data_IF_870622882053
#
_entry.id   IF_870622882053
#
_cell.length_a   1.000
_cell.length_b   1.000
_cell.length_c   1.000
_cell.angle_alpha   90.00
_cell.angle_beta   90.00
_cell.angle_gamma   90.00
#
_symmetry.space_group_name_H-M   'P 1'
#
loop_
_entity.id
_entity.type
_entity.pdbx_description
1 polymer ?
#
# COMPACT_ATOMS: atom_id res chain seq x y z
N UNK A 1 -0.39 -4.89 -30.27
CA UNK A 1 -1.51 -5.70 -30.38
C UNK A 1 -1.66 -6.54 -28.84
N UNK A 2 -0.87 -6.61 -28.02
CA UNK A 2 -1.06 -6.74 -26.61
C UNK A 2 -1.64 -5.56 -25.98
N UNK A 3 -1.12 -4.68 -26.00
CA UNK A 3 -1.41 -3.59 -25.43
C UNK A 3 -3.00 -2.84 -25.21
N UNK A 4 -3.29 -3.60 -26.28
CA UNK A 4 -4.90 -3.26 -26.91
C UNK A 4 -5.89 -4.09 -26.53
N UNK A 5 -5.42 -5.46 -25.48
CA UNK A 5 -6.23 -6.78 -24.68
C UNK A 5 -6.39 -5.90 -23.48
N UNK A 6 -5.13 -5.35 -22.74
CA UNK A 6 -4.96 -5.21 -21.44
C UNK A 6 -5.42 -3.44 -21.34
N UNK A 7 -6.15 -2.66 -22.26
CA UNK A 7 -6.97 -1.69 -21.94
C UNK A 7 -8.23 -2.21 -21.81
N UNK A 8 -8.92 -3.22 -22.73
CA UNK A 8 -9.80 -3.66 -23.24
C UNK A 8 -10.02 -4.39 -21.59
N UNK A 9 -9.21 -5.09 -21.10
CA UNK A 9 -9.47 -5.74 -19.81
C UNK A 9 -9.87 -4.64 -18.69
N UNK A 10 -8.93 -3.53 -18.78
CA UNK A 10 -9.09 -2.46 -17.98
C UNK A 10 -10.54 -1.88 -17.64
N UNK A 11 -10.51 -1.30 -19.01
CA UNK A 11 -12.00 -0.64 -19.24
C UNK A 11 -13.38 -1.96 -19.18
N UNK A 12 -12.82 -3.27 -19.46
CA UNK A 12 -14.05 -4.02 -19.00
C UNK A 12 -14.27 -4.01 -17.03
N UNK A 13 -13.05 -4.40 -16.67
CA UNK A 13 -12.72 -4.57 -14.98
C UNK A 13 -13.15 -3.18 -14.35
N UNK A 14 -13.09 -2.00 -14.66
CA UNK A 14 -13.70 -0.59 -14.17
C UNK A 14 -15.52 -0.62 -14.91
N UNK A 15 -15.82 -0.92 -15.97
CA UNK A 15 -17.16 -1.11 -16.22
C UNK A 15 -18.16 -2.14 -15.62
N UNK A 16 -17.36 -3.25 -15.16
CA UNK A 16 -17.88 -4.52 -14.16
C UNK A 16 -17.79 -4.09 -12.93
N UNK A 17 -16.86 -3.08 -12.15
CA UNK A 17 -17.06 -2.58 -11.26
C UNK A 17 -17.65 -1.94 -10.75
N UNK A 18 -18.28 -0.95 -12.17
CA UNK A 18 -19.61 0.32 -11.80
C UNK A 18 -20.74 -0.34 -11.66
N UNK A 19 -20.58 -2.04 -12.41
CA UNK A 19 -22.71 -2.41 -11.89
C UNK A 19 -21.83 -3.38 -10.54
N UNK A 20 -21.04 -3.20 -10.00
CA UNK A 20 -20.75 -4.63 -9.08
C UNK A 20 -20.51 -4.14 -7.32
N UNK A 21 -20.83 -2.79 -7.13
CA UNK A 21 -20.77 -3.29 -5.48
C UNK A 21 -21.68 -3.97 -4.42
N UNK A 22 -21.68 -5.04 -5.35
CA UNK A 22 -22.15 -6.32 -4.57
C UNK A 22 -21.51 -7.79 -5.16
N UNK A 23 -20.92 -8.28 -5.91
CA UNK A 23 -21.14 -9.54 -6.26
C UNK A 23 -18.85 -9.29 -6.47
N UNK A 24 -18.82 -10.92 -5.38
CA UNK A 24 -17.53 -11.25 -5.97
C UNK A 24 -16.90 -11.25 -7.39
N UNK A 25 -15.68 -11.10 -8.13
CA UNK A 25 -15.54 -11.68 -9.51
C UNK A 25 -14.25 -12.61 -9.26
N UNK A 26 -14.54 -13.31 -10.32
CA UNK A 26 -13.55 -14.52 -10.11
C UNK A 26 -12.27 -14.15 -10.90
N UNK A 27 -11.53 -14.11 -10.46
CA UNK A 27 -9.53 -14.19 -11.04
C UNK A 27 -9.22 -15.60 -10.86
N UNK A 28 -8.82 -15.96 -12.13
CA UNK A 28 -7.68 -17.01 -12.53
C UNK A 28 -6.03 -16.30 -12.51
N UNK A 29 -5.47 -16.91 -11.43
CA UNK A 29 -3.48 -16.38 -11.12
C UNK A 29 -3.27 -17.59 -10.47
N UNK A 30 -1.85 -17.80 -11.29
CA UNK A 30 -1.02 -18.75 -11.12
C UNK A 30 -1.79 -20.25 -10.70
N UNK A 31 -2.85 -20.89 -11.86
CA UNK A 31 -3.34 -22.27 -11.24
C UNK A 31 -4.86 -21.82 -10.65
N UNK A 32 -4.57 -21.25 -10.11
CA UNK A 32 -6.02 -21.43 -9.17
C UNK A 32 -6.73 -20.26 -8.93
N UNK A 33 -8.39 -19.89 -8.86
CA UNK A 33 -9.38 -19.58 -9.09
C UNK A 33 -9.58 -18.55 -7.62
N UNK A 34 -9.81 -17.36 -8.06
CA UNK A 34 -10.24 -16.09 -6.59
C UNK A 34 -11.75 -15.32 -6.45
N UNK A 35 -11.96 -15.35 -5.83
CA UNK A 35 -13.15 -14.48 -5.66
C UNK A 35 -13.04 -12.85 -5.57
N UNK A 36 -12.30 -11.63 -5.95
CA UNK A 36 -12.20 -10.87 -5.43
C UNK A 36 -13.20 -9.54 -5.30
N UNK A 37 -13.13 -8.98 -3.63
CA UNK A 37 -13.93 -8.19 -3.51
C UNK A 37 -13.34 -6.63 -3.26
N UNK A 38 -13.77 -5.40 -3.79
CA UNK A 38 -13.51 -4.43 -3.09
C UNK A 38 -14.45 -4.07 -2.54
N UNK A 39 -13.44 -2.74 -1.51
CA UNK A 39 -14.49 -1.86 -0.40
C UNK A 39 -13.92 -0.71 -0.21
N UNK A 40 -14.84 0.70 -0.60
CA UNK A 40 -14.46 1.78 -0.58
C UNK A 40 -15.33 2.23 0.94
N UNK A 41 -14.55 3.04 1.87
CA UNK A 41 -15.09 3.22 3.08
C UNK A 41 -16.19 2.79 3.78
N UNK A 42 -15.94 1.23 3.77
CA UNK A 42 -17.19 0.37 4.34
C UNK A 42 -17.82 0.73 5.84
N UNK A 43 -19.27 0.73 5.93
CA UNK A 43 -19.76 0.83 7.56
C UNK A 43 -20.54 -0.09 7.84
N UNK A 44 -21.11 -0.16 8.68
CA UNK A 44 -22.35 -0.66 9.79
C UNK A 44 -21.52 -2.34 9.56
N UNK A 45 -22.52 -3.27 9.28
CA UNK A 45 -22.37 -4.68 9.16
C UNK A 45 -21.11 -4.76 8.24
N UNK A 46 -20.89 -4.40 7.20
CA UNK A 46 -19.67 -4.76 6.72
C UNK A 46 -18.66 -4.28 6.77
N UNK A 47 -18.10 -2.93 7.62
CA UNK A 47 -17.48 -2.98 7.99
C UNK A 47 -17.05 -4.05 9.32
N UNK A 48 -18.12 -4.13 10.51
CA UNK A 48 -18.03 -5.51 11.41
C UNK A 48 -17.33 -7.10 10.40
N UNK A 49 -18.00 -7.25 9.41
CA UNK A 49 -18.00 -8.72 8.76
C UNK A 49 -16.33 -8.62 8.01
N UNK A 50 -15.51 -7.47 7.68
CA UNK A 50 -14.42 -7.62 7.26
C UNK A 50 -13.41 -7.21 8.49
N UNK A 51 -13.29 -6.64 9.24
CA UNK A 51 -12.76 -6.48 10.23
C UNK A 51 -12.41 -7.90 10.80
N UNK A 52 -13.60 -8.83 10.95
CA UNK A 52 -13.40 -10.54 11.47
C UNK A 52 -12.89 -11.03 10.24
N UNK A 53 -12.66 -10.77 9.17
CA UNK A 53 -12.64 -11.41 7.84
C UNK A 53 -10.82 -10.79 7.81
N UNK A 54 -10.45 -9.62 8.22
CA UNK A 54 -9.00 -9.31 7.85
C UNK A 54 -8.29 -9.98 9.74
N UNK A 55 -8.80 -9.98 10.39
CA UNK A 55 -8.25 -10.07 11.53
C UNK A 55 -7.91 -11.53 11.25
N UNK A 56 -9.11 -12.89 11.19
CA UNK A 56 -8.68 -14.16 10.44
C UNK A 56 -6.98 -14.16 9.58
N UNK A 57 -7.13 -13.77 8.51
CA UNK A 57 -5.66 -13.49 7.52
C UNK A 57 -4.77 -13.34 9.03
N UNK A 58 -5.07 -12.09 9.26
CA UNK A 58 -3.52 -11.32 9.96
C UNK A 58 -3.30 -12.44 11.30
N UNK A 59 -4.03 -13.12 12.22
CA UNK A 59 -4.12 -13.85 12.95
C UNK A 59 -3.43 -15.27 12.33
N UNK A 60 -3.51 -15.73 11.19
CA UNK A 60 -3.49 -16.74 10.27
C UNK A 60 -2.01 -16.54 9.77
N UNK A 61 -1.36 -15.08 9.58
CA UNK A 61 -0.12 -14.92 9.00
C UNK A 61 0.97 -14.84 9.85
N UNK A 62 0.96 -14.39 10.91
CA UNK A 62 1.41 -13.24 11.89
C UNK A 62 1.44 -13.85 13.16
N UNK A 63 0.23 -14.73 13.80
CA UNK A 63 0.17 -15.48 14.63
C UNK A 63 -0.46 -14.44 15.95
N UNK A 64 -0.78 -13.42 15.57
CA UNK A 64 -1.56 -12.81 16.29
C UNK A 64 -1.97 -10.95 15.61
N UNK A 65 -3.23 -10.53 16.15
CA UNK A 65 -3.56 -9.41 15.63
C UNK A 65 -2.55 -8.32 15.60
N UNK A 66 -2.21 -7.32 15.22
CA UNK A 66 -1.31 -6.13 15.29
C UNK A 66 -2.28 -5.01 15.78
N UNK A 67 -1.43 -4.07 15.80
CA UNK A 67 -1.82 -2.59 16.87
C UNK A 67 -2.60 -1.69 15.86
N UNK A 68 -2.75 -2.11 14.85
CA UNK A 68 -3.56 -1.06 13.71
C UNK A 68 -5.28 -0.84 13.97
N UNK A 69 -5.48 0.37 13.99
CA UNK A 69 -6.89 0.50 14.07
C UNK A 69 -7.54 0.46 13.74
N UNK A 70 -7.72 -0.60 12.43
CA UNK A 70 -8.76 -1.24 11.62
C UNK A 70 -8.84 -2.50 12.53
N UNK A 71 -8.27 -3.39 13.15
CA UNK A 71 -8.53 -4.25 14.25
C UNK A 71 -9.17 -3.71 15.29
N UNK A 72 -9.41 -2.66 15.85
CA UNK A 72 -9.96 -2.46 17.34
C UNK A 72 -11.30 -1.91 16.98
N UNK A 73 -11.15 -1.02 16.04
CA UNK A 73 -12.65 0.17 16.09
C UNK A 73 -12.97 -0.02 14.58
N UNK A 74 -14.35 -0.49 14.44
CA UNK A 74 -14.96 -0.57 13.15
C UNK A 74 -15.23 0.51 12.79
N UNK A 75 -15.33 1.77 13.20
CA UNK A 75 -15.25 2.85 12.58
C UNK A 75 -14.28 3.40 11.88
N UNK A 76 -12.90 2.77 11.93
CA UNK A 76 -11.73 3.19 10.96
C UNK A 76 -12.22 2.13 9.60
N UNK A 77 -12.59 2.04 9.31
CA UNK A 77 -12.99 1.96 8.25
C UNK A 77 -13.62 2.89 7.41
N UNK A 78 -13.57 4.05 8.20
CA UNK A 78 -14.44 5.34 7.18
C UNK A 78 -13.67 6.14 6.02
N UNK A 79 -12.66 5.58 6.32
CA UNK A 79 -11.19 6.19 5.35
C UNK A 79 -10.45 5.43 4.66
N UNK A 80 -10.90 3.89 4.80
CA UNK A 80 -10.65 2.50 4.70
C UNK A 80 -11.14 2.28 2.86
N UNK A 81 -10.04 1.47 1.90
CA UNK A 81 -10.40 1.28 0.89
C UNK A 81 -9.50 -0.45 0.95
N UNK A 82 -10.20 -1.02 0.96
CA UNK A 82 -9.83 -2.73 1.07
C UNK A 82 -10.03 -3.39 -0.13
N UNK A 83 -8.92 -4.65 -0.98
CA UNK A 83 -9.09 -5.32 -1.34
C UNK A 83 -9.26 -6.63 -0.48
N UNK A 84 -10.55 -7.74 -0.39
CA UNK A 84 -10.05 -9.23 0.06
C UNK A 84 -10.31 -10.26 -1.15
N UNK A 85 -9.39 -10.85 -1.58
CA UNK A 85 -9.61 -12.07 -2.36
C UNK A 85 -9.34 -13.52 -1.46
N UNK A 86 -11.07 -14.03 -1.97
CA UNK A 86 -11.16 -15.60 -1.36
C UNK A 86 -10.98 -16.47 -1.77
N UNK A 87 -10.49 -17.41 -1.32
CA UNK A 87 -10.02 -18.56 -2.39
C UNK A 87 -11.35 -19.61 -3.36
N UNK A 88 -11.84 -19.30 -4.30
CA UNK A 88 -12.98 -19.63 -5.00
C UNK A 88 -13.64 -20.79 -4.23
N UNK A 89 -12.84 -22.01 -4.00
CA UNK A 89 -13.89 -23.49 -3.56
C UNK A 89 -13.94 -23.45 -2.15
N UNK A 90 -13.25 -23.06 -1.12
CA UNK A 90 -13.63 -22.72 -0.26
C UNK A 90 -14.49 -21.49 0.67
N UNK A 91 -14.11 -20.39 -0.01
CA UNK A 91 -14.79 -19.15 0.10
C UNK A 91 -14.29 -18.72 1.42
N UNK A 92 -13.00 -18.61 1.59
CA UNK A 92 -12.04 -18.78 2.52
C UNK A 92 -11.20 -17.10 2.57
N UNK A 93 -11.30 -16.16 3.10
CA UNK A 93 -10.62 -15.19 2.84
C UNK A 93 -8.91 -15.67 3.45
N UNK A 94 -8.47 -15.11 1.86
CA UNK A 94 -6.71 -15.64 2.36
C UNK A 94 -5.94 -14.22 1.43
N UNK A 95 -6.25 -13.23 1.26
CA UNK A 95 -5.76 -11.82 1.14
C UNK A 95 -6.43 -11.03 1.43
N UNK A 96 -5.67 -9.96 1.91
CA UNK A 96 -6.08 -8.03 1.84
C UNK A 96 -4.96 -7.16 1.52
N UNK A 97 -5.26 -6.20 0.92
CA UNK A 97 -4.92 -5.16 1.46
C UNK A 97 -5.53 -4.00 1.29
N UNK A 98 -4.68 -3.60 2.77
CA UNK A 98 -6.07 -2.23 2.89
C UNK A 98 -5.20 -0.54 2.57
N UNK A 99 -5.62 -0.16 2.20
CA UNK A 99 -5.60 1.55 2.01
C UNK A 99 -5.88 2.07 2.61
N UNK A 100 -5.29 3.40 3.35
CA UNK A 100 -6.15 4.46 3.65
C UNK A 100 -6.02 5.78 2.84
N UNK A 101 -7.02 6.63 3.05
CA UNK A 101 -7.34 7.82 2.21
C UNK A 101 -7.21 9.16 3.36
N UNK A 102 -6.51 9.94 3.21
CA UNK A 102 -6.19 11.03 4.04
C UNK A 102 -6.39 12.34 2.79
N UNK A 103 -6.90 13.41 2.85
CA UNK A 103 -6.71 14.69 2.10
C UNK A 103 -5.79 15.83 2.71
N UNK A 104 -5.34 16.02 2.18
CA UNK A 104 -4.26 17.48 2.74
C UNK A 104 -5.02 19.15 3.47
N UNK A 105 -5.12 19.46 4.70
CA UNK A 105 -5.08 20.73 5.37
C UNK A 105 -4.96 21.60 4.04
N UNK A 106 -5.93 22.40 3.72
CA UNK A 106 -6.16 23.95 3.26
C UNK A 106 -4.32 24.48 3.06
N UNK A 107 -3.94 24.76 4.51
CA UNK A 107 -2.98 25.36 4.57
C UNK A 107 -1.37 24.61 4.17
N UNK A 108 -1.70 23.40 4.20
CA UNK A 108 -0.41 22.36 3.38
C UNK A 108 -0.54 22.40 1.94
N UNK A 109 -2.06 21.92 1.50
CA UNK A 109 -2.16 22.17 0.15
C UNK A 109 -1.74 23.23 -0.64
N UNK A 110 -1.98 24.17 -0.03
CA UNK A 110 -1.36 25.76 -0.54
C UNK A 110 -0.12 25.97 -0.91
N UNK A 111 0.95 25.17 -0.04
CA UNK A 111 2.49 24.85 -0.13
C UNK A 111 2.98 24.02 -1.07
N UNK A 112 2.05 22.89 -1.36
CA UNK A 112 2.20 21.91 -2.37
C UNK A 112 1.84 22.56 -4.01
N UNK A 113 2.72 21.85 -4.79
CA UNK A 113 3.30 22.38 -6.50
C UNK A 113 2.13 22.46 -6.90
N UNK A 114 1.73 23.27 -7.67
CA UNK A 114 0.34 23.56 -8.40
C UNK A 114 -0.26 22.49 -8.77
N UNK A 115 -0.08 21.54 -9.12
CA UNK A 115 -0.04 19.98 -10.06
C UNK A 115 -0.07 19.09 -8.93
N UNK A 116 0.23 19.27 -7.84
CA UNK A 116 -0.33 18.52 -6.36
C UNK A 116 -1.22 18.98 -5.59
N UNK A 117 -1.50 20.07 -5.75
CA UNK A 117 -2.79 20.74 -5.20
C UNK A 117 -4.51 19.73 -5.21
N UNK A 118 -5.22 19.37 -4.47
CA UNK A 118 -6.17 18.57 -4.41
C UNK A 118 -6.13 17.23 -4.99
N UNK A 119 -4.91 16.71 -4.97
CA UNK A 119 -4.16 15.74 -5.03
C UNK A 119 -4.25 15.20 -3.66
N UNK A 120 -5.30 14.05 -3.66
CA UNK A 120 -5.20 12.84 -1.67
C UNK A 120 -4.60 12.11 -1.87
N UNK A 121 -4.09 11.96 -0.73
CA UNK A 121 -3.12 11.09 -0.38
C UNK A 121 -3.58 9.66 0.16
N UNK A 122 -3.22 8.65 -0.67
CA UNK A 122 -3.44 6.79 -0.49
C UNK A 122 -2.44 6.36 0.12
N UNK A 123 -2.28 5.91 1.11
CA UNK A 123 -1.23 4.87 2.31
C UNK A 123 -1.31 3.55 2.10
N UNK A 124 -0.33 2.94 0.70
CA UNK A 124 -0.57 1.65 0.24
C UNK A 124 -0.18 0.76 2.44
N UNK A 125 -1.29 0.95 3.11
CA UNK A 125 -0.70 0.06 4.17
C UNK A 125 -0.74 -1.43 4.06
N UNK A 126 -0.41 -2.30 5.21
CA UNK A 126 -0.99 -3.45 5.42
C UNK A 126 -1.60 -4.39 4.47
N UNK A 127 -0.31 -5.03 4.56
CA UNK A 127 -0.89 -6.20 3.37
C UNK A 127 -0.92 -7.77 3.56
N UNK A 128 -1.92 -8.69 3.46
CA UNK A 128 -1.52 -10.11 4.02
C UNK A 128 -1.79 -11.03 3.50
N UNK A 129 -1.59 -12.00 3.18
CA UNK A 129 -1.41 -13.20 2.49
C UNK A 129 -1.42 -14.36 3.37
N UNK A 130 -2.38 -15.64 3.53
CA UNK A 130 -2.06 -16.69 4.47
C UNK A 130 -1.06 -17.57 3.78
N UNK A 131 -0.12 -17.88 4.48
CA UNK A 131 0.98 -18.93 4.19
C UNK A 131 0.86 -19.56 3.02
N UNK A 132 -0.52 -20.23 2.94
CA UNK A 132 -1.07 -21.50 1.70
C UNK A 132 -0.89 -20.92 0.44
N UNK A 133 -1.18 -19.69 0.16
CA UNK A 133 -1.45 -18.76 -0.69
C UNK A 133 -0.28 -17.80 -1.32
N UNK A 134 1.13 -17.55 -0.21
CA UNK A 134 2.11 -16.67 -0.38
C UNK A 134 2.66 -17.34 -1.95
N UNK A 135 3.48 -16.56 -2.48
CA UNK A 135 4.00 -16.65 -4.02
C UNK A 135 2.86 -16.99 -5.32
N UNK A 136 2.19 -16.80 -5.31
CA UNK A 136 0.73 -16.70 -5.93
C UNK A 136 0.68 -15.00 -6.59
N UNK A 137 1.25 -13.97 -6.26
CA UNK A 137 1.05 -12.96 -6.93
C UNK A 137 0.10 -12.22 -6.80
N UNK A 138 -0.80 -12.73 -5.57
CA UNK A 138 -2.23 -11.93 -4.98
C UNK A 138 -2.10 -10.54 -4.47
N UNK A 139 -0.51 -10.21 -4.10
CA UNK A 139 -0.34 -8.46 -3.82
C UNK A 139 -0.51 -7.93 -5.42
N UNK A 140 -0.68 -8.44 -6.78
CA UNK A 140 -0.96 -7.40 -7.69
C UNK A 140 -2.38 -6.76 -7.56
N UNK A 141 -3.09 -7.16 -6.75
CA UNK A 141 -4.63 -6.56 -5.94
C UNK A 141 -4.60 -5.40 -5.73
N UNK A 142 -3.09 -5.19 -4.95
CA UNK A 142 -3.14 -3.60 -4.16
C UNK A 142 -3.13 -2.79 -5.44
N UNK A 143 -2.11 -2.97 -6.12
CA UNK A 143 -2.08 -1.99 -7.44
C UNK A 143 -3.81 -1.79 -8.36
N UNK A 144 -4.21 -3.08 -7.94
CA UNK A 144 -6.24 -2.59 -8.53
C UNK A 144 -6.73 -1.63 -7.49
N UNK A 145 -6.07 -1.97 -6.25
CA UNK A 145 -6.84 -1.59 -4.97
C UNK A 145 -7.18 0.52 -5.70
N UNK A 146 -5.87 0.60 -5.57
CA UNK A 146 -5.93 2.35 -6.19
C UNK A 146 -5.57 2.37 -7.47
N UNK A 147 -5.92 1.64 -8.41
CA UNK A 147 -6.40 2.39 -9.81
C UNK A 147 -8.22 2.18 -9.43
N UNK A 148 -8.74 1.11 -8.78
CA UNK A 148 -10.37 1.62 -8.92
C UNK A 148 -10.92 2.81 -8.14
N UNK A 149 -9.86 3.30 -7.18
CA UNK A 149 -10.13 4.61 -6.49
C UNK A 149 -9.81 5.70 -7.12
N UNK A 150 -8.92 5.51 -7.79
CA UNK A 150 -8.83 6.87 -8.88
C UNK A 150 -9.83 6.69 -10.14
N UNK A 151 -10.24 5.40 -10.24
CA UNK A 151 -11.28 5.42 -11.65
C UNK A 151 -12.62 5.42 -10.65
N UNK A 152 -13.05 5.35 -9.84
CA UNK A 152 -14.76 5.88 -9.19
C UNK A 152 -14.36 7.30 -8.53
N UNK A 153 -13.27 7.59 -8.33
CA UNK A 153 -13.24 9.31 -7.53
C UNK A 153 -12.73 10.24 -8.92
N UNK A 154 -12.90 9.67 -9.76
CA UNK A 154 -12.96 10.43 -11.47
C UNK A 154 -11.05 11.19 -11.07
N UNK A 155 -10.49 10.89 -10.33
CA UNK A 155 -9.07 10.91 -9.94
C UNK A 155 -8.26 10.91 -11.05
N UNK A 156 -7.16 11.44 -11.98
CA UNK A 156 -6.28 10.73 -12.73
C UNK A 156 -5.09 10.75 -12.18
N UNK A 157 -4.64 11.01 -10.76
CA UNK A 157 -3.38 10.74 -9.68
C UNK A 157 -3.97 11.05 -8.14
N UNK A 158 -3.10 10.67 -7.43
CA UNK A 158 -3.18 10.42 -5.98
C UNK A 158 -1.81 10.70 -5.33
N UNK A 159 -0.98 11.11 -4.48
CA UNK A 159 0.28 11.29 -3.65
C UNK A 159 -0.32 9.89 -2.80
N UNK A 160 1.03 8.88 -3.31
CA UNK A 160 0.98 7.61 -2.90
C UNK A 160 1.76 7.96 -1.60
N UNK A 161 2.04 7.29 -0.40
CA UNK A 161 2.65 6.66 0.69
C UNK A 161 2.45 5.02 0.76
N UNK A 162 3.91 4.83 1.83
CA UNK A 162 3.77 3.45 2.18
C UNK A 162 4.99 3.47 3.26
N UNK A 163 5.28 2.84 4.44
CA UNK A 163 5.72 2.60 5.65
C UNK A 163 6.42 1.34 5.57
N UNK A 164 7.57 1.07 5.47
CA UNK A 164 7.73 -0.34 5.85
C UNK A 164 9.58 -0.48 5.34
N UNK A 165 10.08 -1.79 6.19
CA UNK A 165 11.08 -2.44 5.94
C UNK A 165 10.78 -3.46 4.98
N UNK A 166 11.37 -2.83 3.48
CA UNK A 166 11.03 -3.49 2.26
C UNK A 166 11.61 -3.08 1.53
N UNK A 167 12.83 -3.39 1.22
CA UNK A 167 13.79 -3.30 -0.10
C UNK A 167 12.70 -4.21 -1.78
N UNK A 168 12.24 -5.01 -1.77
CA UNK A 168 11.20 -4.83 -2.24
C UNK A 168 10.37 -3.94 -2.92
N UNK A 169 9.89 -3.22 -1.72
CA UNK A 169 8.72 -2.13 -1.58
C UNK A 169 9.58 -0.72 -2.37
N UNK A 170 10.76 -0.33 -1.78
CA UNK A 170 11.64 0.69 -2.45
C UNK A 170 11.84 -0.01 -3.84
N UNK A 171 12.08 -1.25 -4.09
CA UNK A 171 11.99 -0.61 -5.80
C UNK A 171 11.41 -0.42 -6.89
N UNK A 172 10.04 -1.49 -5.94
CA UNK A 172 8.52 -1.02 -6.74
C UNK A 172 8.40 0.20 -6.77
N UNK A 173 7.96 1.05 -6.23
CA UNK A 173 8.21 2.84 -5.80
C UNK A 173 9.46 3.44 -6.92
N UNK A 174 10.47 2.96 -6.81
CA UNK A 174 11.33 3.81 -7.77
C UNK A 174 11.14 3.54 -8.74
N UNK A 175 10.76 2.35 -9.40
CA UNK A 175 10.36 1.86 -10.64
C UNK A 175 9.18 2.05 -11.48
N UNK A 176 8.49 2.69 -10.42
CA UNK A 176 6.79 2.78 -11.13
C UNK A 176 6.02 3.89 -10.83
N UNK A 177 6.64 4.79 -9.88
CA UNK A 177 5.70 5.77 -9.86
C UNK A 177 6.28 7.00 -10.03
N UNK A 178 5.80 8.06 -10.23
CA UNK A 178 6.54 9.32 -10.71
C UNK A 178 6.99 10.17 -9.59
N UNK A 179 7.96 10.83 -9.63
CA UNK A 179 9.24 11.35 -8.56
C UNK A 179 9.10 10.84 -7.13
N UNK A 180 9.66 9.48 -6.91
CA UNK A 180 9.62 8.52 -5.74
C UNK A 180 10.38 9.06 -5.35
N UNK A 181 10.57 8.76 -3.69
CA UNK A 181 11.47 9.10 -3.10
C UNK A 181 11.23 8.79 -1.63
N UNK A 182 12.16 7.40 -0.90
CA UNK A 182 13.11 7.38 -1.49
C UNK A 182 13.73 6.87 -2.67
N UNK A 183 14.66 7.25 -3.84
CA UNK A 183 15.10 6.52 -4.81
C UNK A 183 16.56 6.00 -4.96
N UNK A 184 16.53 4.64 -5.00
CA UNK A 184 17.67 4.12 -4.81
C UNK A 184 18.34 3.90 -6.33
N UNK A 185 18.01 4.58 -7.37
CA UNK A 185 18.32 4.66 -8.56
C UNK A 185 19.53 6.11 -8.29
N UNK A 186 19.08 6.88 -7.43
CA UNK A 186 19.49 8.33 -7.49
C UNK A 186 19.52 8.22 -5.97
N UNK A 187 20.42 7.76 -5.23
CA UNK A 187 20.25 7.64 -3.71
C UNK A 187 21.14 9.03 -2.87
N UNK A 188 21.74 9.78 -3.81
CA UNK A 188 21.91 11.23 -3.84
C UNK A 188 21.26 12.42 -3.60
N UNK A 189 19.50 11.88 -3.99
CA UNK A 189 18.84 13.09 -4.61
C UNK A 189 18.63 13.28 -2.70
N UNK A 190 17.92 14.48 -2.41
CA UNK A 190 17.36 15.06 -1.55
C UNK A 190 15.78 15.19 -1.38
N UNK A 191 15.45 15.12 -0.45
CA UNK A 191 13.97 15.10 -0.40
C UNK A 191 13.30 16.33 -0.85
N UNK A 192 12.18 16.63 -1.57
CA UNK A 192 11.86 18.04 -2.55
C UNK A 192 10.41 18.51 -1.12
N UNK A 193 10.73 19.72 -0.82
CA UNK A 193 9.40 20.28 -0.33
C UNK A 193 8.13 19.50 -0.07
N UNK A 194 7.65 19.13 -0.83
CA UNK A 194 6.23 18.39 -1.02
C UNK A 194 6.58 16.82 -0.47
N UNK A 195 7.55 16.23 -0.65
CA UNK A 195 7.67 15.11 0.15
C UNK A 195 8.03 15.38 1.66
N UNK A 196 8.23 16.07 2.51
CA UNK A 196 8.91 16.56 3.59
C UNK A 196 7.92 16.75 4.15
N UNK A 197 6.74 17.63 3.50
CA UNK A 197 5.42 18.24 3.99
C UNK A 197 4.44 17.08 4.10
N UNK A 198 4.39 15.98 2.97
CA UNK A 198 3.66 14.86 3.05
C UNK A 198 4.15 13.56 4.05
N UNK A 199 5.18 13.46 4.49
CA UNK A 199 6.05 13.07 5.52
C UNK A 199 5.17 13.39 6.96
N UNK A 200 5.66 14.37 7.19
CA UNK A 200 5.80 15.24 8.42
C UNK A 200 3.88 15.10 8.87
N UNK A 201 2.91 15.67 7.49
CA UNK A 201 1.55 15.01 7.99
C UNK A 201 1.45 13.43 7.90
N UNK A 202 1.94 13.35 7.46
CA UNK A 202 1.42 11.76 7.97
C UNK A 202 1.31 10.75 9.13
N UNK A 203 3.08 11.32 9.62
CA UNK A 203 3.77 10.75 10.62
C UNK A 203 3.21 11.29 12.05
N UNK A 204 2.67 12.29 11.89
CA UNK A 204 1.83 13.66 13.03
C UNK A 204 0.67 13.01 13.22
N UNK A 205 -0.39 12.95 11.99
CA UNK A 205 -1.50 12.76 12.06
C UNK A 205 -2.12 11.13 12.41
N UNK A 206 -1.16 10.08 11.77
CA UNK A 206 -1.75 8.94 11.44
C UNK A 206 -0.75 7.69 11.52
N UNK A 207 -0.04 7.94 12.84
CA UNK A 207 0.64 6.98 13.13
C UNK A 207 -0.02 5.89 14.04
N UNK A 208 -1.10 5.66 14.23
CA UNK A 208 -1.74 4.66 14.50
C UNK A 208 -2.26 3.78 13.30
N UNK A 209 -2.46 4.55 12.54
CA UNK A 209 -2.71 3.78 10.99
C UNK A 209 -1.88 3.46 10.57
N UNK A 210 -0.42 3.12 10.85
CA UNK A 210 0.50 2.50 9.87
C UNK A 210 0.70 1.57 10.95
N UNK A 211 0.36 1.46 12.29
CA UNK A 211 0.94 0.39 12.80
C UNK A 211 2.57 0.78 13.76
N UNK A 212 2.98 2.48 13.29
CA UNK A 212 4.28 2.91 14.24
C UNK A 212 4.33 2.90 15.13
N UNK A 213 5.13 2.68 16.01
CA UNK A 213 5.40 3.35 17.79
C UNK A 213 5.36 4.52 17.56
N UNK A 214 4.44 5.39 18.71
CA UNK A 214 4.58 6.95 19.22
C UNK A 214 5.56 7.27 19.48
N UNK A 215 6.33 6.75 20.16
CA UNK A 215 7.73 6.88 19.74
C UNK A 215 8.49 6.95 18.76
N UNK A 216 8.35 6.58 17.93
CA UNK A 216 9.30 6.49 16.48
C UNK A 216 9.52 7.87 15.97
N UNK A 217 10.56 8.37 15.68
CA UNK A 217 11.09 10.01 15.46
C UNK A 217 11.54 9.38 14.15
N UNK A 218 11.27 10.37 12.95
CA UNK A 218 11.53 10.40 11.79
C UNK A 218 12.74 11.56 11.20
N UNK A 219 13.41 10.63 10.57
CA UNK A 219 15.03 11.36 10.24
C UNK A 219 14.36 12.06 8.48
N UNK A 220 14.64 13.10 8.54
CA UNK A 220 14.04 13.62 7.19
C UNK A 220 15.23 13.78 6.11
N UNK A 221 16.23 13.48 6.72
CA UNK A 221 17.56 13.23 5.37
C UNK A 221 17.78 11.88 4.86
N UNK A 222 17.40 10.89 5.12
CA UNK A 222 17.18 9.34 4.82
C UNK A 222 15.36 9.14 4.55
N UNK A 223 14.52 9.57 5.23
CA UNK A 223 13.26 9.12 5.38
C UNK A 223 12.50 7.96 5.90
N UNK A 224 13.61 7.74 7.24
CA UNK A 224 13.99 6.43 7.89
C UNK A 224 12.98 7.20 9.49
N UNK A 225 11.85 5.89 9.06
CA UNK A 225 11.08 6.13 10.71
C UNK A 225 11.80 5.08 11.50
N UNK A 226 12.38 5.66 12.56
CA UNK A 226 13.48 4.92 13.62
C UNK A 226 12.95 4.22 14.62
N UNK A 227 12.65 3.01 15.17
CA UNK A 227 11.83 2.61 15.98
C UNK A 227 10.52 2.23 15.22
N UNK A 228 10.33 2.64 14.25
CA UNK A 228 8.66 2.15 14.09
C UNK A 228 8.27 0.88 14.46
N UNK A 229 9.02 -0.32 14.29
CA UNK A 229 8.31 -1.40 15.00
C UNK A 229 9.25 -1.40 16.04
N UNK A 230 9.24 -0.93 17.23
CA UNK A 230 9.55 -0.95 18.90
C UNK A 230 8.62 -1.23 19.20
N UNK A 231 8.34 -2.12 19.86
CA UNK A 231 7.67 -2.66 20.99
C UNK A 231 7.05 -1.87 21.79
N UNK A 232 7.99 -0.63 21.99
CA UNK A 232 7.34 0.61 23.45
C UNK A 232 6.99 1.21 21.89
N UNK A 233 5.62 1.97 23.00
CA UNK A 233 4.84 2.53 22.07
C UNK A 233 4.18 2.17 20.86
N UNK A 234 3.83 0.91 21.25
CA UNK A 234 2.66 0.38 20.19
C UNK A 234 3.21 0.17 18.63
N UNK A 235 4.78 -0.15 18.10
CA UNK A 235 4.81 -0.89 17.03
C UNK A 235 4.49 -2.12 16.75
N UNK A 236 4.48 -2.07 15.59
CA UNK A 236 4.43 -3.79 15.00
C UNK A 236 5.42 -4.44 14.76
N UNK A 237 5.90 -4.49 16.24
CA UNK A 237 6.94 -5.28 16.40
C UNK A 237 6.98 -6.72 15.86
N UNK A 238 6.08 -7.41 15.48
CA UNK A 238 6.12 -9.04 15.04
C UNK A 238 5.76 -9.03 13.62
N UNK A 239 5.97 -7.98 13.09
CA UNK A 239 6.53 -7.82 11.43
C UNK A 239 8.08 -7.82 11.49
N UNK A 240 8.75 -7.76 12.24
CA UNK A 240 9.93 -7.81 12.07
C UNK A 240 10.62 -9.11 12.12
N UNK A 241 10.05 -10.66 12.18
CA UNK A 241 10.54 -11.81 11.81
C UNK A 241 10.24 -11.77 10.50
N UNK A 242 9.74 -11.09 9.76
CA UNK A 242 9.16 -11.06 8.21
C UNK A 242 10.48 -10.44 7.21
N UNK A 243 11.29 -9.58 7.87
CA UNK A 243 12.34 -8.65 7.42
C UNK A 243 12.77 -9.82 6.43
N UNK A 244 13.13 -10.63 6.71
CA UNK A 244 14.07 -11.29 5.46
C UNK A 244 13.25 -11.55 4.42
N UNK A 245 11.91 -11.94 4.43
CA UNK A 245 11.32 -12.39 3.19
C UNK A 245 10.61 -11.57 2.50
N UNK A 246 11.20 -10.64 3.01
CA UNK A 246 10.76 -9.12 1.86
C UNK A 246 11.87 -8.32 1.38
N UNK A 247 12.64 -8.90 1.45
CA UNK A 247 14.01 -8.48 0.47
C UNK A 247 14.14 -8.42 -0.95
N UNK A 248 14.59 -7.61 -1.22
CA UNK A 248 14.64 -7.59 -3.03
C UNK A 248 15.60 -8.46 -3.38
N UNK A 249 15.55 -9.12 -4.32
CA UNK A 249 16.83 -9.79 -5.18
C UNK A 249 17.61 -8.90 -6.14
N UNK A 250 17.51 -7.88 -6.11
CA UNK A 250 17.79 -6.73 -6.79
C UNK A 250 19.15 -6.35 -5.49
N UNK A 251 20.53 -6.72 -6.05
CA UNK A 251 21.43 -6.28 -5.62
C UNK A 251 21.75 -4.53 -5.02
N UNK A 252 21.27 -3.87 -6.19
CA UNK A 252 21.88 -2.53 -6.16
C UNK A 252 20.37 -2.22 -5.04
N UNK A 253 19.27 -2.30 -4.83
CA UNK A 253 18.18 -1.85 -3.65
C UNK A 253 18.68 -2.57 -2.20
N UNK A 254 19.51 -3.90 -2.28
CA UNK A 254 20.00 -4.04 -0.92
C UNK A 254 21.37 -3.17 -0.08
N UNK A 255 22.14 -3.04 -1.38
CA UNK A 255 23.24 -2.31 -1.53
C UNK A 255 22.69 -0.69 -0.72
N UNK A 256 21.75 -0.02 -1.38
CA UNK A 256 21.27 1.28 -0.74
C UNK A 256 20.52 1.02 0.53
N UNK A 257 19.65 -0.05 1.09
CA UNK A 257 19.20 -0.09 2.57
C UNK A 257 20.67 -0.38 3.16
N UNK A 258 21.22 -1.64 3.05
CA UNK A 258 22.08 -1.65 3.91
C UNK A 258 23.76 -0.67 3.66
N UNK A 259 23.88 0.91 3.11
CA UNK A 259 25.02 1.42 3.02
C UNK A 259 24.56 2.91 3.47
N UNK A 260 23.06 3.00 2.94
CA UNK A 260 22.61 4.51 3.12
C UNK A 260 21.66 4.50 4.05
N UNK A 261 20.55 3.98 3.94
CA UNK A 261 19.35 3.84 4.70
C UNK A 261 20.19 3.80 6.42
N UNK A 262 21.16 2.56 6.61
CA UNK A 262 21.64 2.23 7.79
C UNK A 262 20.65 1.98 8.52
N UNK A 263 19.61 1.10 8.08
CA UNK A 263 18.36 0.43 9.03
C UNK A 263 18.54 -0.51 9.83
N UNK A 264 18.25 -0.01 11.20
CA UNK A 264 17.91 -1.33 12.50
C UNK A 264 16.65 -2.15 12.13
N UNK A 265 16.68 -3.37 12.72
CA UNK A 265 15.41 -4.05 12.35
C UNK A 265 14.08 -3.75 12.70
N UNK A 266 13.80 -2.13 13.76
CA UNK A 266 13.00 -1.70 14.20
C UNK A 266 12.45 -0.51 13.10
N UNK A 267 13.57 -0.04 12.65
CA UNK A 267 13.66 0.79 11.33
C UNK A 267 12.89 0.72 10.47
N UNK A 268 12.09 1.52 9.49
CA UNK A 268 11.03 1.48 8.42
C UNK A 268 11.50 2.58 7.16
N UNK A 269 11.02 2.56 6.15
CA UNK A 269 11.38 3.56 4.84
C UNK A 269 9.92 4.23 5.06
N UNK A 270 10.00 5.39 5.30
CA UNK A 270 8.92 6.34 4.29
C UNK A 270 8.91 6.10 3.37
N UNK A 271 7.96 5.83 2.21
CA UNK A 271 8.23 6.22 0.75
C UNK A 271 6.89 6.88 0.26
N UNK A 272 7.39 8.09 -0.13
CA UNK A 272 6.21 8.72 -1.18
C UNK A 272 6.76 8.95 -2.66
N UNK A 273 5.56 9.76 -3.32
CA UNK A 273 5.50 9.58 -4.65
C UNK A 273 4.53 9.68 -5.15
N UNK A 274 4.13 9.95 -6.41
CA UNK A 274 3.00 10.02 -7.22
C UNK A 274 2.60 9.45 -8.17
N UNK A 275 1.46 8.43 -7.72
CA UNK A 275 1.08 7.51 -8.65
C UNK A 275 -0.06 8.41 -9.87
N UNK A 276 -0.12 7.81 -10.94
CA UNK A 276 -1.04 8.35 -12.13
C UNK A 276 -0.96 7.54 -12.84
N UNK A 277 -2.35 7.57 -13.65
CA UNK A 277 -3.49 6.66 -14.46
C UNK A 277 -1.96 6.88 -15.59
N UNK A 278 -2.08 7.99 -16.81
CA UNK A 278 -0.97 8.02 -17.79
C UNK A 278 0.09 7.38 -17.34
N UNK A 279 0.92 7.90 -16.00
CA UNK A 279 2.00 6.98 -15.98
C UNK A 279 2.46 5.28 -15.74
N UNK A 280 1.12 4.63 -15.39
CA UNK A 280 0.74 3.81 -15.36
C UNK A 280 0.80 3.03 -16.60
N UNK A 281 -0.17 3.58 -17.22
CA UNK A 281 -0.60 3.24 -18.77
C UNK A 281 0.27 3.23 -19.83
N UNK A 282 1.02 4.48 -19.82
CA UNK A 282 2.52 4.94 -21.04
C UNK A 282 3.81 4.49 -20.52
N UNK A 283 3.95 4.50 -19.18
CA UNK A 283 5.29 5.08 -18.84
C UNK A 283 6.32 4.27 -17.50
N UNK A 284 5.87 3.26 -17.21
CA UNK A 284 5.95 1.80 -16.28
C UNK A 284 6.68 0.50 -17.21
N UNK A 285 8.10 0.27 -17.31
CA UNK A 285 8.56 -1.03 -17.39
C UNK A 285 7.57 -2.04 -16.78
N UNK A 286 6.95 -2.04 -15.29
CA UNK A 286 6.30 -3.12 -14.77
C UNK A 286 5.02 -3.67 -15.64
N UNK A 287 4.55 -2.62 -16.65
CA UNK A 287 3.68 -3.55 -17.61
C UNK A 287 4.54 -4.53 -17.82
N UNK A 288 5.60 -4.97 -18.48
CA UNK A 288 6.45 -5.81 -19.06
C UNK A 288 7.10 -7.17 -18.04
N UNK A 289 7.40 -6.28 -16.77
CA UNK A 289 7.93 -7.01 -15.57
C UNK A 289 6.66 -8.03 -15.01
N UNK A 290 5.44 -7.23 -15.04
CA UNK A 290 4.08 -8.53 -14.62
C UNK A 290 2.99 -8.69 -15.35
N UNK A 291 4.12 -9.41 -16.78
CA UNK A 291 3.86 -10.18 -17.50
C UNK A 291 4.27 -11.17 -17.82
#
# INVERSE_FOLDING_TARGET
MLTGLLYLFVWLSALFAWIYHTYPFPFFINGRWYWVRWYCYPNGDVARKLQSQISQITASTIGCLLDYRIFQDVNAFSNKILVVAFDFWTAQPVFFNCVFRSDLPTEIEEKMPQGLRNTPILHLGLVMTLPSHQGRHLQRFSILNIWLWLFFNKKTKCILTDIGNSSSSTRLWADNLLDPFPNYHKWELVPKKWHTLTAHYMLQNYKIEFGSSLSATFDLESFVVRGSNAKEGGGAHQLIKFNKTREARNRKVLDFYQKHLKLSAEDEVFHVAVASIPHFLFGTAAVQEFI
#
